data_IF_567549440331
#
_entry.id   IF_567549440331
#
_cell.length_a   1.000
_cell.length_b   1.000
_cell.length_c   1.000
_cell.angle_alpha   90.00
_cell.angle_beta   90.00
_cell.angle_gamma   90.00
#
_symmetry.space_group_name_H-M   'P 1'
#
loop_
_entity.id
_entity.type
_entity.pdbx_description
1 polymer ?
#
# COMPACT_ATOMS: atom_id res chain seq x y z
N UNK A 1 -6.99 -0.23 -8.68
CA UNK A 1 -5.67 -0.43 -8.40
C UNK A 1 -4.65 0.83 -7.71
N UNK A 2 -3.96 0.55 -6.64
CA UNK A 2 -3.43 1.55 -6.03
C UNK A 2 -1.99 0.89 -5.57
N UNK A 3 -0.98 1.89 -6.68
CA UNK A 3 0.68 1.65 -5.89
C UNK A 3 1.14 2.41 -5.38
N UNK A 4 1.89 2.22 -4.33
CA UNK A 4 1.89 3.26 -3.71
C UNK A 4 3.31 2.49 -2.45
N UNK A 5 3.97 3.55 -1.71
CA UNK A 5 4.90 3.10 -0.76
C UNK A 5 4.78 3.79 0.28
N UNK A 6 5.19 3.15 1.21
CA UNK A 6 4.81 3.96 2.75
C UNK A 6 5.61 4.81 3.54
N UNK A 7 6.73 5.04 2.28
CA UNK A 7 7.38 6.49 3.14
C UNK A 7 7.32 7.86 2.52
N UNK A 8 6.48 7.23 1.43
CA UNK A 8 5.78 8.30 0.21
C UNK A 8 4.63 9.19 1.26
N UNK A 9 4.84 10.43 1.79
CA UNK A 9 4.00 11.22 2.29
C UNK A 9 1.91 11.55 1.33
N UNK A 10 2.20 11.44 0.45
CA UNK A 10 1.09 11.65 -1.11
C UNK A 10 1.03 10.39 -1.10
N UNK A 11 1.27 9.67 -0.84
CA UNK A 11 0.75 7.76 -0.66
C UNK A 11 0.00 7.71 0.42
N UNK A 12 -0.01 8.45 1.53
CA UNK A 12 -0.61 8.58 2.68
C UNK A 12 -1.93 8.87 2.34
N UNK A 13 -1.97 10.24 1.96
CA UNK A 13 -3.24 11.40 1.63
C UNK A 13 -3.58 10.63 0.42
N UNK A 14 -3.65 9.84 -0.33
CA UNK A 14 -4.32 9.16 -1.29
C UNK A 14 -4.74 8.19 -0.34
N UNK A 15 -4.18 7.61 0.64
CA UNK A 15 -4.89 6.03 1.35
C UNK A 15 -6.13 6.33 2.43
N UNK A 16 -5.72 7.92 2.87
CA UNK A 16 -6.95 8.42 3.85
C UNK A 16 -8.13 8.33 2.60
N UNK A 17 -7.86 9.22 1.47
CA UNK A 17 -8.97 9.61 0.35
C UNK A 17 -9.62 8.23 -0.13
N UNK A 18 -9.02 7.13 -0.45
CA UNK A 18 -9.31 6.00 -1.40
C UNK A 18 -10.49 5.20 0.36
N UNK A 19 -9.53 5.44 1.57
CA UNK A 19 -10.38 4.72 2.86
C UNK A 19 -12.18 5.30 2.91
N UNK A 20 -11.87 6.88 2.87
CA UNK A 20 -13.20 7.32 2.82
C UNK A 20 -14.12 7.15 1.33
N UNK A 21 -13.18 6.99 0.41
CA UNK A 21 -14.54 6.48 -1.09
C UNK A 21 -15.01 5.15 -0.51
N UNK A 22 -14.45 4.39 0.31
CA UNK A 22 -14.83 3.05 0.64
C UNK A 22 -16.09 2.96 1.58
N UNK A 23 -16.27 4.19 2.39
CA UNK A 23 -17.25 4.93 3.80
C UNK A 23 -18.19 5.24 2.41
N UNK A 24 -18.08 5.99 1.60
CA UNK A 24 -19.35 7.13 0.25
C UNK A 24 -20.08 6.03 -0.47
N UNK A 25 -19.41 4.61 -1.11
CA UNK A 25 -19.44 4.22 -2.05
C UNK A 25 -19.89 2.62 -1.74
N UNK A 26 -21.13 2.15 -2.17
CA UNK A 26 -21.42 0.56 -2.11
C UNK A 26 -20.63 -0.28 -3.18
N UNK A 27 -20.04 -0.27 -3.90
CA UNK A 27 -19.45 -0.82 -5.26
C UNK A 27 -18.31 -1.14 -5.23
N UNK A 28 -17.41 -0.29 -4.48
CA UNK A 28 -15.64 0.03 -4.65
C UNK A 28 -14.95 -1.36 -4.27
N UNK A 29 -14.22 -1.81 -4.37
CA UNK A 29 -12.51 -2.41 -4.39
C UNK A 29 -11.19 -1.68 -4.30
N UNK A 30 -10.96 -1.32 -3.72
CA UNK A 30 -9.50 -1.21 -3.23
C UNK A 30 -8.58 -2.17 -3.56
N UNK A 31 -7.45 -2.25 -4.43
CA UNK A 31 -6.46 -3.56 -4.70
C UNK A 31 -5.03 -2.39 -4.55
N UNK A 32 -4.39 -2.77 -3.30
CA UNK A 32 -3.01 -2.01 -3.02
C UNK A 32 -2.31 -2.96 -4.07
N UNK A 33 -0.93 -1.91 -4.28
CA UNK A 33 0.49 -2.75 -4.72
C UNK A 33 1.31 -2.26 -4.04
N UNK A 34 2.30 -2.92 -3.55
CA UNK A 34 3.50 -2.50 -2.49
C UNK A 34 4.27 -1.82 -4.37
N UNK A 35 4.97 -0.55 -4.15
CA UNK A 35 5.56 -0.07 -4.81
C UNK A 35 6.74 0.65 -4.28
N UNK A 36 7.91 0.27 -3.41
CA UNK A 36 8.47 0.35 -2.33
C UNK A 36 10.05 0.96 -3.54
N UNK A 37 9.95 2.58 -3.85
CA UNK A 37 11.33 3.08 -3.81
C UNK A 37 12.86 2.56 -3.25
N UNK A 38 12.48 1.61 -2.51
CA UNK A 38 13.95 1.21 -1.74
C UNK A 38 14.63 0.35 -2.57
N UNK A 39 16.07 0.58 -2.19
CA UNK A 39 17.32 -0.64 -3.27
C UNK A 39 16.98 -1.69 -2.34
N UNK A 40 16.64 -2.15 -1.41
CA UNK A 40 16.61 -3.22 -0.82
C UNK A 40 16.03 -4.58 -1.35
N UNK A 41 14.55 -3.99 -1.97
CA UNK A 41 14.14 -4.84 -2.81
C UNK A 41 13.67 -4.28 -4.02
N UNK A 42 13.87 -3.63 -4.14
CA UNK A 42 13.62 -3.16 -5.50
C UNK A 42 14.77 -3.14 -6.63
N UNK A 43 14.95 -4.03 -7.72
CA UNK A 43 15.46 -3.93 -8.58
C UNK A 43 15.83 -2.89 -9.74
N UNK A 44 14.52 -2.34 -9.35
CA UNK A 44 14.48 -0.88 -10.93
C UNK A 44 14.18 0.14 -10.44
N UNK A 45 15.25 0.60 -8.99
CA UNK A 45 15.48 1.52 -8.95
C UNK A 45 17.21 1.81 -8.80
N UNK A 46 17.73 3.47 -9.22
CA UNK A 46 18.72 3.50 -9.41
C UNK A 46 19.39 3.76 -8.03
N UNK A 47 18.53 4.36 -7.32
CA UNK A 47 18.63 5.65 -6.03
C UNK A 47 17.84 4.86 -4.94
N UNK A 48 18.27 4.67 -3.62
CA UNK A 48 17.62 4.47 -2.45
C UNK A 48 17.14 5.58 -2.00
N UNK A 49 15.31 6.22 -2.54
CA UNK A 49 14.78 7.26 -2.12
C UNK A 49 13.88 7.52 -0.95
N UNK A 50 13.69 5.89 -0.80
CA UNK A 50 12.27 5.74 0.81
C UNK A 50 13.08 4.72 1.22
N UNK A 51 14.50 4.61 2.10
CA UNK A 51 14.79 3.19 2.78
C UNK A 51 13.80 3.26 3.83
N UNK A 52 13.46 1.79 4.19
CA UNK A 52 12.90 1.03 4.86
C UNK A 52 11.26 0.87 4.17
N UNK A 53 11.43 1.11 3.13
CA UNK A 53 10.02 1.15 2.07
C UNK A 53 9.62 -0.33 2.11
N UNK A 54 10.89 -1.18 1.81
CA UNK A 54 11.06 -2.69 1.40
C UNK A 54 10.49 -3.37 3.12
N UNK A 55 10.72 -3.13 3.94
CA UNK A 55 10.67 -2.97 5.30
C UNK A 55 9.29 -3.30 5.43
N UNK A 56 8.56 -1.89 5.82
CA UNK A 56 7.69 -1.65 5.77
C UNK A 56 6.20 -2.64 4.87
N UNK A 57 6.79 -2.52 3.82
CA UNK A 57 5.99 -3.51 2.84
C UNK A 57 5.99 -4.82 3.05
N UNK A 58 6.67 -5.57 3.85
CA UNK A 58 6.80 -7.15 4.39
C UNK A 58 6.26 -6.69 5.44
N UNK A 59 6.05 -5.70 5.89
CA UNK A 59 4.57 -5.48 7.31
C UNK A 59 3.29 -5.70 6.98
N UNK A 60 3.39 -5.14 5.96
CA UNK A 60 1.83 -5.00 5.82
C UNK A 60 1.63 -6.23 5.10
N UNK A 61 2.17 -7.36 4.34
CA UNK A 61 1.79 -8.18 4.00
C UNK A 61 1.71 -9.74 4.44
N UNK A 62 2.57 -9.80 5.81
CA UNK A 62 2.59 -10.07 7.11
C UNK A 62 1.38 -10.03 7.79
N UNK A 63 0.66 -8.76 7.75
CA UNK A 63 -0.03 -8.37 8.77
C UNK A 63 -1.43 -8.87 7.84
N UNK A 64 -1.74 -8.93 6.38
CA UNK A 64 -2.80 -9.66 5.56
C UNK A 64 -3.11 -10.86 5.74
N UNK A 65 -1.65 -11.84 5.77
CA UNK A 65 -1.88 -13.42 6.36
C UNK A 65 -2.55 -13.45 7.34
N UNK A 66 -2.69 -12.43 9.12
CA UNK A 66 -3.50 -12.48 9.82
C UNK A 66 -4.54 -11.58 9.44
N UNK A 67 -4.78 -11.15 8.42
CA UNK A 67 -6.62 -10.88 8.29
C UNK A 67 -6.76 -9.13 8.16
N UNK A 68 -5.50 -8.83 8.64
CA UNK A 68 -5.52 -7.06 9.03
C UNK A 68 -4.56 -6.27 8.11
N UNK A 69 -4.53 -6.71 6.93
CA UNK A 69 -3.58 -5.66 6.02
C UNK A 69 -3.78 -3.89 5.55
N UNK A 70 -5.23 -4.22 6.17
CA UNK A 70 -5.38 -2.25 6.06
C UNK A 70 -4.88 -1.48 6.98
N UNK A 71 -5.70 -2.27 8.51
CA UNK A 71 -5.44 -1.62 9.55
C UNK A 71 -3.79 -1.63 10.00
N UNK A 72 -2.81 -2.32 9.93
CA UNK A 72 -1.12 -2.35 9.56
C UNK A 72 -1.05 -1.26 8.37
N UNK A 73 -1.70 -1.60 7.13
CA UNK A 73 -1.57 -0.17 6.24
C UNK A 73 -1.34 0.82 6.84
N UNK A 74 -2.55 1.70 7.57
CA UNK A 74 -2.60 2.57 7.96
C UNK A 74 -1.80 2.98 8.94
N UNK A 75 -1.58 1.85 10.30
CA UNK A 75 -0.60 2.13 10.97
C UNK A 75 0.86 2.50 10.52
N UNK A 76 1.25 2.10 9.14
CA UNK A 76 2.90 2.03 8.78
C UNK A 76 3.02 3.33 8.06
N UNK A 77 1.74 3.80 7.61
CA UNK A 77 1.88 5.28 7.22
C UNK A 77 2.12 6.33 8.60
N UNK A 78 1.13 6.01 9.68
CA UNK A 78 1.22 6.92 10.93
C UNK A 78 2.87 6.79 11.62
N UNK A 79 3.26 5.86 11.57
CA UNK A 79 4.50 5.62 12.86
C UNK A 79 5.55 5.34 12.31
N UNK A 80 5.92 4.97 11.09
CA UNK A 80 7.18 4.62 9.90
C UNK A 80 7.73 3.77 10.64
N UNK A 81 7.57 3.09 11.31
CA UNK A 81 8.64 2.34 11.71
C UNK A 81 10.20 1.49 10.92
N UNK A 82 10.83 1.86 11.96
CA UNK A 82 12.43 1.82 10.61
C UNK A 82 13.34 0.26 11.55
N UNK A 83 12.34 -0.29 12.61
CA UNK A 83 13.51 -1.62 13.26
C UNK A 83 12.08 -2.62 14.01
N UNK A 84 12.31 -3.84 13.39
CA UNK A 84 11.61 -4.74 14.19
C UNK A 84 10.83 -4.39 15.27
N UNK A 85 11.48 -4.32 16.25
CA UNK A 85 10.96 -3.82 17.95
C UNK A 85 9.53 -2.50 17.95
N UNK A 86 10.18 -1.53 16.98
CA UNK A 86 8.43 -0.79 16.69
C UNK A 86 7.65 -1.88 16.11
N UNK A 87 8.04 -1.80 15.02
CA UNK A 87 7.11 -2.79 14.10
C UNK A 87 6.00 -3.87 14.82
N UNK A 88 6.66 -4.74 15.88
CA UNK A 88 6.13 -5.24 16.90
C UNK A 88 5.33 -4.81 17.98
N UNK A 89 5.41 -3.49 17.91
CA UNK A 89 4.59 -2.73 18.83
C UNK A 89 3.45 -2.49 17.77
N UNK A 90 3.30 -2.51 16.66
CA UNK A 90 1.84 -2.90 15.79
C UNK A 90 1.59 -3.76 15.80
N UNK A 91 2.29 -4.90 15.69
CA UNK A 91 1.17 -5.97 15.40
C UNK A 91 0.50 -6.41 17.07
N UNK A 92 1.54 -6.00 17.93
CA UNK A 92 1.03 -6.08 19.25
C UNK A 92 -0.22 -5.45 19.67
N UNK A 93 -0.59 -3.87 18.94
CA UNK A 93 -1.85 -3.53 19.24
C UNK A 93 -3.32 -3.81 17.85
N UNK A 94 -3.06 -4.26 16.68
CA UNK A 94 -3.53 -5.99 16.16
C UNK A 94 -3.49 -6.98 16.59
N UNK A 95 -3.07 -7.33 17.64
CA UNK A 95 -3.31 -8.55 18.45
C UNK A 95 -2.76 -9.76 17.49
N UNK A 96 -2.07 -9.36 16.90
CA UNK A 96 -1.28 -10.64 15.84
C UNK A 96 -0.03 -11.20 17.00
N UNK A 97 -0.07 -12.97 16.72
CA UNK A 97 0.74 -13.91 16.85
C UNK A 97 2.19 -13.07 16.35
N UNK A 98 2.77 -13.05 17.55
CA UNK A 98 3.93 -12.29 16.71
C UNK A 98 5.06 -12.87 16.25
N UNK A 99 5.27 -14.11 16.74
CA UNK A 99 6.26 -15.35 15.91
C UNK A 99 6.05 -15.60 14.76
N UNK A 100 4.63 -15.93 15.00
CA UNK A 100 3.92 -15.80 13.31
C UNK A 100 4.24 -14.70 11.97
N UNK A 101 3.93 -13.42 12.80
CA UNK A 101 4.12 -12.29 12.17
C UNK A 101 5.50 -12.41 11.59
N UNK A 102 6.74 -12.38 12.66
CA UNK A 102 7.78 -12.26 12.58
C UNK A 102 8.54 -13.07 11.02
N UNK A 103 8.30 -14.56 11.02
CA UNK A 103 8.24 -15.87 10.39
C UNK A 103 8.11 -15.07 8.83
N UNK A 104 6.61 -15.02 9.06
CA UNK A 104 5.92 -14.48 7.74
C UNK A 104 6.82 -12.96 6.86
N UNK A 105 7.11 -12.20 7.52
CA UNK A 105 7.84 -10.85 7.05
C UNK A 105 9.42 -11.42 6.79
N UNK A 106 9.70 -12.48 7.25
CA UNK A 106 11.29 -12.74 6.87
C UNK A 106 11.28 -13.56 5.87
N UNK A 107 10.09 -14.32 5.37
CA UNK A 107 9.74 -15.46 4.49
C UNK A 107 9.82 -15.13 2.83
N UNK A 108 10.59 -16.05 2.53
CA UNK A 108 10.80 -15.94 1.15
C UNK A 108 9.33 -15.80 0.22
N UNK A 109 8.07 -16.14 0.40
CA UNK A 109 7.16 -15.99 0.06
C UNK A 109 6.61 -14.90 0.36
N UNK A 110 6.75 -14.01 0.91
CA UNK A 110 6.31 -12.50 1.24
C UNK A 110 7.22 -11.69 0.56
N UNK A 111 9.20 -12.31 0.20
CA UNK A 111 10.07 -11.44 -0.50
C UNK A 111 9.74 -11.33 -2.16
N UNK A 112 9.02 -12.71 -2.41
CA UNK A 112 8.86 -12.93 -3.79
C UNK A 112 7.27 -12.17 -3.95
N UNK A 113 6.39 -11.97 -3.03
CA UNK A 113 4.79 -11.59 -3.20
C UNK A 113 5.51 -9.91 -3.76
N UNK A 114 6.30 -9.26 -3.01
CA UNK A 114 6.46 -7.25 -3.39
C UNK A 114 7.34 -7.66 -5.08
N UNK A 115 8.23 -8.93 -5.20
CA UNK A 115 8.80 -9.02 -6.30
C UNK A 115 8.36 -9.43 -7.65
N UNK A 116 6.84 -9.77 -7.52
CA UNK A 116 6.16 -10.11 -8.31
C UNK A 116 5.06 -7.98 -8.49
N UNK A 117 4.64 -7.84 -7.31
CA UNK A 117 4.25 -6.42 -7.44
C UNK A 117 5.32 -5.51 -8.50
N UNK A 118 6.33 -5.61 -7.82
CA UNK A 118 7.68 -4.44 -8.59
C UNK A 118 7.80 -4.96 -10.75
N UNK A 119 7.50 -6.30 -10.46
CA UNK A 119 7.33 -6.63 -11.71
C UNK A 119 6.75 -6.21 -12.27
N UNK A 120 5.21 -6.54 -12.21
CA UNK A 120 4.13 -5.55 -12.51
C UNK A 120 4.06 -4.23 -13.23
N UNK A 121 4.47 -3.56 -11.70
CA UNK A 121 4.79 -2.30 -11.73
C UNK A 121 5.87 -1.87 -12.93
N UNK A 122 6.50 -2.50 -12.74
CA UNK A 122 7.86 -2.07 -13.90
C UNK A 122 7.58 -2.15 -15.17
N UNK A 123 6.88 -3.55 -15.73
CA UNK A 123 5.88 -3.64 -16.72
C UNK A 123 5.05 -2.64 -17.71
N UNK A 124 4.40 -2.07 -16.45
CA UNK A 124 3.42 -0.62 -16.51
C UNK A 124 4.08 0.59 -16.45
N UNK A 125 5.42 0.47 -16.59
CA UNK A 125 6.25 1.50 -16.91
C UNK A 125 6.22 2.39 -15.90
N UNK A 126 5.54 2.15 -14.05
CA UNK A 126 5.32 3.16 -13.28
C UNK A 126 6.77 3.07 -12.73
N UNK A 127 7.24 4.63 -12.44
CA UNK A 127 8.29 5.14 -11.85
C UNK A 127 7.69 6.43 -10.98
N UNK A 128 6.58 6.43 -10.15
CA UNK A 128 6.20 7.02 -9.08
C UNK A 128 5.23 6.87 -8.65
N UNK A 129 5.24 7.01 -7.30
CA UNK A 129 3.89 6.70 -6.31
C UNK A 129 3.40 8.13 -5.73
N UNK A 130 2.03 8.29 -5.62
CA UNK A 130 1.09 7.16 -5.64
C UNK A 130 0.72 7.20 -7.66
N UNK A 131 0.69 5.87 -7.75
CA UNK A 131 -0.32 5.86 -9.00
C UNK A 131 -1.68 5.17 -8.95
N UNK A 132 -2.77 5.26 -9.31
CA UNK A 132 -4.17 4.87 -9.42
C UNK A 132 -4.68 4.57 -10.54
N UNK A 133 -4.79 3.39 -10.99
CA UNK A 133 -5.99 2.55 -11.63
C UNK A 133 -7.38 3.06 -11.19
N UNK A 134 -8.10 2.86 -12.34
CA UNK A 134 -9.95 3.09 -12.06
C UNK A 134 -10.40 2.39 -12.91
N UNK A 135 -10.76 1.16 -13.13
CA UNK A 135 -11.09 -0.16 -13.86
C UNK A 135 -9.95 -0.38 -15.16
N UNK A 136 -9.04 0.16 -14.67
CA UNK A 136 -7.77 0.24 -15.56
C UNK A 136 -7.46 1.56 -16.30
N UNK A 137 -8.29 2.18 -16.17
CA UNK A 137 -8.00 3.60 -16.36
C UNK A 137 -6.70 4.41 -15.59
N UNK A 138 -5.90 5.01 -16.07
CA UNK A 138 -4.67 5.33 -15.23
C UNK A 138 -4.88 6.91 -14.85
N UNK A 139 -4.63 7.17 -13.30
CA UNK A 139 -5.39 8.88 -13.08
C UNK A 139 -4.21 9.23 -13.02
N UNK A 140 -3.88 10.49 -13.54
CA UNK A 140 -2.30 11.10 -13.98
C UNK A 140 -2.34 12.34 -12.48
N UNK A 141 -1.89 11.95 -11.56
CA UNK A 141 -1.36 12.73 -10.34
C UNK A 141 -2.91 12.76 -9.31
N UNK A 142 -2.76 13.15 -8.35
CA UNK A 142 -3.07 13.34 -7.12
C UNK A 142 -4.17 14.23 -7.26
N UNK A 143 -5.54 13.58 -6.87
CA UNK A 143 -6.81 14.67 -6.93
C UNK A 143 -7.18 15.19 -5.69
N UNK A 144 -8.05 15.94 -5.39
CA UNK A 144 -8.77 16.74 -4.32
C UNK A 144 -9.52 15.19 -4.24
N UNK A 145 -10.51 15.42 -2.71
CA UNK A 145 -11.45 14.29 -3.02
C UNK A 145 -12.84 14.33 -3.69
N UNK A 146 -12.91 15.33 -3.70
CA UNK A 146 -14.12 16.03 -4.71
C UNK A 146 -14.29 15.07 -5.95
N UNK A 147 -13.05 15.63 -6.92
CA UNK A 147 -12.59 15.25 -8.13
C UNK A 147 -12.43 13.61 -8.31
N UNK A 148 -11.86 13.01 -7.26
CA UNK A 148 -11.44 11.48 -7.09
C UNK A 148 -13.00 10.86 -7.20
N UNK A 149 -14.28 11.58 -6.36
CA UNK A 149 -15.40 10.92 -6.45
C UNK A 149 -16.15 11.61 -7.56
N UNK A 150 -15.93 12.39 -8.29
CA UNK A 150 -16.65 12.55 -9.70
C UNK A 150 -15.93 11.13 -10.58
N UNK A 151 -14.61 11.04 -10.54
CA UNK A 151 -14.00 10.26 -11.41
C UNK A 151 -14.76 8.71 -10.94
N UNK A 152 -14.90 8.45 -9.45
CA UNK A 152 -15.56 6.55 -9.00
C UNK A 152 -17.33 6.93 -9.54
N UNK A 153 -17.69 8.10 -9.99
CA UNK A 153 -18.96 7.87 -10.01
C UNK A 153 -18.81 7.62 -11.74
N UNK A 154 -17.93 8.25 -12.74
CA UNK A 154 -17.74 8.70 -14.13
C UNK A 154 -17.32 6.40 -14.62
N UNK A 155 -16.62 6.40 -13.53
CA UNK A 155 -16.47 4.48 -13.49
C UNK A 155 -17.76 3.78 -12.75
N UNK A 156 -18.33 4.26 -12.73
CA UNK A 156 -19.63 3.35 -12.23
C UNK A 156 -20.04 3.01 -10.83
N UNK A 157 -19.03 3.74 -10.28
CA UNK A 157 -19.12 4.23 -8.14
C UNK A 157 -20.67 4.18 -7.90
N UNK A 158 -21.22 3.43 -7.35
CA UNK A 158 -22.54 4.37 -6.58
C UNK A 158 -22.58 4.87 -5.27
N UNK A 159 -22.87 5.82 -5.10
CA UNK A 159 -22.97 6.48 -3.89
C UNK A 159 -23.75 5.55 -2.68
N UNK A 160 -22.99 5.72 -1.18
CA UNK A 160 -24.30 5.32 -0.34
C UNK A 160 -25.26 5.81 -0.09
N UNK A 161 -26.66 5.43 -0.03
CA UNK A 161 -27.78 6.29 0.59
C UNK A 161 -27.38 6.59 2.20
#
# INVERSE_FOLDING_TARGET
>A
ELYSDYVCPICYMENIMLHEAVKDFSNIKIIHHNLPFDKECNPYVSTNMHPNACFMARGAIAAGKQGNYWEMSSLLYENQPTKMEDMLKLAEQLGFDKDKFVKDMESDTVAKEIGNELVKANNLGLDSTPTIYINGDQIIGIKPYYELKDLLIEHGAKPRK
#
